data_IF_225643791993
#
_entry.id   IF_225643791993
#
_cell.length_a   1.000
_cell.length_b   1.000
_cell.length_c   1.000
_cell.angle_alpha   90.00
_cell.angle_beta   90.00
_cell.angle_gamma   90.00
#
_symmetry.space_group_name_H-M   'P 1'
#
loop_
_entity.id
_entity.type
_entity.pdbx_description
1 polymer ?
#
# COMPACT_ATOMS: atom_id res chain seq x y z
N UNK A 1 34.08 18.70 40.42
CA UNK A 1 34.87 18.75 39.53
C UNK A 1 34.54 19.79 38.34
N UNK A 2 35.49 20.79 37.77
CA UNK A 2 35.22 21.32 36.77
C UNK A 2 36.07 20.80 35.38
N UNK A 3 35.43 21.14 34.23
CA UNK A 3 36.16 20.12 32.97
C UNK A 3 37.10 21.04 32.23
N UNK A 4 38.17 20.57 31.63
CA UNK A 4 39.49 20.81 31.31
C UNK A 4 39.07 22.25 30.52
N UNK A 5 39.83 23.35 30.12
CA UNK A 5 39.52 24.64 29.72
C UNK A 5 39.68 24.41 28.09
N UNK A 6 39.61 23.04 27.01
CA UNK A 6 40.15 22.85 25.94
C UNK A 6 38.23 22.59 25.56
N UNK A 7 37.68 21.54 26.46
CA UNK A 7 36.89 21.09 26.58
C UNK A 7 35.78 22.00 26.68
N UNK A 8 36.33 22.91 27.53
CA UNK A 8 34.79 23.93 28.71
C UNK A 8 34.86 24.91 27.28
N UNK A 9 35.29 24.82 25.80
CA UNK A 9 35.18 25.78 24.89
C UNK A 9 34.42 24.91 23.64
N UNK A 10 35.18 24.01 23.82
CA UNK A 10 33.74 22.99 22.78
C UNK A 10 32.37 22.85 23.43
N UNK A 11 32.57 22.24 24.45
CA UNK A 11 31.18 22.44 25.50
C UNK A 11 29.92 23.44 24.92
N UNK A 12 30.86 24.40 25.14
CA UNK A 12 29.77 25.88 24.96
C UNK A 12 29.09 26.14 23.40
N UNK A 13 29.68 25.01 23.19
CA UNK A 13 29.58 25.30 21.46
C UNK A 13 28.58 24.20 20.35
N UNK A 14 28.32 23.33 21.58
CA UNK A 14 27.14 21.86 21.24
C UNK A 14 25.69 23.02 21.12
N UNK A 15 25.13 22.54 20.24
CA UNK A 15 23.45 22.75 20.37
C UNK A 15 23.22 22.79 21.83
N UNK A 16 22.21 23.39 22.18
CA UNK A 16 21.78 23.41 23.49
C UNK A 16 20.06 22.06 23.54
N UNK A 17 20.68 21.18 24.81
CA UNK A 17 19.70 19.98 25.16
C UNK A 17 19.41 20.75 26.30
N UNK A 18 17.56 19.66 26.63
CA UNK A 18 16.67 20.03 27.73
C UNK A 18 17.48 20.11 29.01
N UNK A 19 18.35 19.52 28.91
CA UNK A 19 19.17 19.42 30.75
C UNK A 19 20.01 20.33 30.73
N UNK A 20 20.79 21.20 29.95
CA UNK A 20 21.82 22.15 29.85
C UNK A 20 21.70 23.19 30.89
N UNK A 21 20.77 23.88 30.68
CA UNK A 21 19.77 25.28 31.20
C UNK A 21 18.45 25.64 31.87
N UNK A 22 18.79 26.53 33.19
CA UNK A 22 17.51 26.33 33.82
C UNK A 22 16.80 27.34 33.08
N UNK A 23 15.00 26.95 33.22
CA UNK A 23 14.26 27.94 32.70
C UNK A 23 14.23 28.00 30.74
N UNK A 24 15.17 27.57 30.17
CA UNK A 24 15.15 27.34 28.51
C UNK A 24 14.28 25.67 28.17
N UNK A 25 13.46 25.92 27.65
CA UNK A 25 12.33 24.69 26.97
C UNK A 25 12.95 24.30 25.64
N UNK A 26 12.54 23.30 25.50
CA UNK A 26 13.28 22.85 24.00
C UNK A 26 12.24 21.63 23.70
N UNK A 27 11.57 21.45 22.80
CA UNK A 27 10.57 20.22 22.52
C UNK A 27 11.34 19.10 22.14
N UNK A 28 10.46 17.96 22.62
CA UNK A 28 11.12 16.55 21.59
C UNK A 28 10.68 15.55 20.53
N UNK A 29 9.64 16.50 19.53
CA UNK A 29 9.01 16.00 18.75
C UNK A 29 7.46 15.40 18.89
N UNK A 30 6.80 15.50 20.25
CA UNK A 30 5.71 14.76 20.64
C UNK A 30 4.40 15.68 19.72
N UNK A 31 5.12 16.50 19.33
CA UNK A 31 3.78 17.65 18.51
C UNK A 31 2.46 17.84 19.85
N UNK A 32 2.01 19.01 19.11
CA UNK A 32 0.78 19.64 19.91
C UNK A 32 -0.27 18.58 20.22
N UNK A 33 -0.11 18.48 21.64
CA UNK A 33 -1.87 17.61 21.98
C UNK A 33 -2.83 18.31 22.60
N UNK A 34 -2.73 19.82 22.21
CA UNK A 34 -4.32 20.59 23.38
C UNK A 34 -3.32 21.64 23.52
N UNK A 35 -3.90 22.86 24.24
CA UNK A 35 -3.58 24.24 24.92
C UNK A 35 -3.30 24.60 25.52
N UNK A 36 -2.27 25.77 25.74
CA UNK A 36 -2.04 25.97 27.21
C UNK A 36 -2.77 27.39 27.38
N UNK A 37 -3.76 27.07 28.83
CA UNK A 37 -4.32 28.37 29.09
C UNK A 37 -3.57 30.19 29.31
N UNK A 38 -4.28 30.84 29.39
CA UNK A 38 -4.20 32.15 29.99
C UNK A 38 -3.46 32.05 31.54
N UNK A 39 -3.63 30.96 31.84
CA UNK A 39 -3.37 31.01 33.52
C UNK A 39 -1.91 29.75 33.86
N UNK A 40 -1.60 29.18 31.92
CA UNK A 40 -0.31 28.42 32.68
C UNK A 40 -1.13 26.83 32.71
N UNK A 41 -2.09 26.58 32.97
CA UNK A 41 -3.11 25.18 32.42
C UNK A 41 -2.94 24.18 31.05
N UNK A 42 -2.83 23.23 30.58
CA UNK A 42 -3.08 22.49 29.86
C UNK A 42 -4.11 21.85 29.65
N UNK A 43 -5.12 22.26 28.62
CA UNK A 43 -6.19 21.43 28.38
C UNK A 43 -5.92 20.34 27.00
N UNK A 44 -6.08 19.45 27.22
CA UNK A 44 -5.62 18.01 26.37
C UNK A 44 -7.19 18.62 24.84
N UNK A 45 -6.72 18.22 24.01
CA UNK A 45 -7.80 18.06 22.71
C UNK A 45 -7.55 16.17 22.40
N UNK A 46 -8.90 15.81 22.91
CA UNK A 46 -8.82 14.19 22.07
C UNK A 46 -8.43 14.37 20.62
N UNK A 47 -9.00 15.24 19.78
CA UNK A 47 -9.28 14.66 18.26
C UNK A 47 -8.01 14.30 18.26
N UNK A 48 -6.36 15.21 18.49
CA UNK A 48 -5.15 15.04 18.19
C UNK A 48 -4.28 13.88 18.81
N UNK A 49 -5.19 13.81 19.99
CA UNK A 49 -4.29 12.54 20.24
C UNK A 49 -4.31 11.21 19.84
N UNK A 50 -3.00 10.51 19.58
CA UNK A 50 -2.94 9.75 18.58
C UNK A 50 -2.76 8.76 19.48
N UNK A 51 -3.84 7.47 18.83
CA UNK A 51 -4.33 6.43 19.49
C UNK A 51 -3.65 5.27 18.43
N UNK A 52 -3.47 4.27 18.85
CA UNK A 52 -3.22 3.09 18.28
C UNK A 52 -3.61 2.01 18.14
N UNK A 53 -4.70 1.91 17.34
CA UNK A 53 -6.03 0.87 17.30
C UNK A 53 -5.51 -0.78 16.48
N UNK A 54 -5.74 -1.80 17.60
CA UNK A 54 -5.15 -3.51 17.57
C UNK A 54 -6.63 -3.34 16.63
N UNK A 55 -6.29 -4.61 15.88
CA UNK A 55 -6.89 -5.02 14.97
C UNK A 55 -8.10 -5.66 15.97
N UNK A 56 -9.02 -5.88 15.50
CA UNK A 56 -10.22 -6.51 16.76
C UNK A 56 -9.95 -8.21 17.03
N UNK A 57 -9.92 -9.23 15.87
CA UNK A 57 -9.52 -10.19 15.80
C UNK A 57 -8.66 -10.27 16.58
N UNK A 58 -7.72 -9.24 16.99
CA UNK A 58 -6.46 -9.43 17.89
C UNK A 58 -5.50 -10.23 17.30
N UNK A 59 -4.32 -10.20 18.21
CA UNK A 59 -2.81 -11.04 17.52
C UNK A 59 -3.17 -12.73 17.42
N UNK A 60 -4.17 -12.87 17.82
CA UNK A 60 -4.34 -14.73 18.27
C UNK A 60 -4.73 -15.52 17.27
N UNK A 61 -5.13 -15.18 15.71
CA UNK A 61 -5.28 -15.68 14.66
C UNK A 61 -3.62 -15.61 14.24
N UNK A 62 -2.82 -16.49 14.40
CA UNK A 62 -1.13 -16.96 14.59
C UNK A 62 -0.88 -16.92 13.48
N UNK A 63 -1.50 -17.07 12.50
CA UNK A 63 -1.10 -17.22 11.00
C UNK A 63 0.11 -16.83 10.45
N UNK A 64 -0.29 -15.63 10.75
CA UNK A 64 0.83 -14.74 9.89
C UNK A 64 1.82 -14.34 11.21
N UNK A 65 3.02 -14.87 10.90
CA UNK A 65 4.53 -14.28 11.59
C UNK A 65 5.61 -13.11 11.13
N UNK A 66 5.91 -12.66 12.13
CA UNK A 66 7.06 -11.96 11.73
C UNK A 66 8.35 -12.16 10.80
N UNK A 67 8.57 -13.83 10.58
CA UNK A 67 9.52 -14.43 9.94
C UNK A 67 8.96 -15.29 8.97
N UNK A 68 9.38 -15.14 8.14
CA UNK A 68 9.11 -16.43 6.77
C UNK A 68 10.07 -17.79 6.94
N UNK A 69 9.54 -18.79 6.88
CA UNK A 69 10.68 -19.91 6.30
C UNK A 69 11.68 -20.11 5.87
N UNK A 70 12.85 -20.20 5.82
CA UNK A 70 14.21 -20.22 4.87
C UNK A 70 13.32 -20.97 3.65
N UNK A 71 12.62 -22.31 3.56
CA UNK A 71 12.48 -23.06 2.97
C UNK A 71 11.42 -22.28 1.44
N UNK A 72 10.90 -21.37 1.76
CA UNK A 72 9.96 -20.52 0.56
C UNK A 72 10.84 -20.18 -0.24
N UNK A 73 10.72 -20.02 -1.39
CA UNK A 73 11.08 -19.33 -2.39
C UNK A 73 11.34 -18.34 -2.69
N UNK A 74 11.97 -17.46 -2.67
CA UNK A 74 11.70 -15.96 -3.23
C UNK A 74 11.47 -15.50 -3.96
N UNK A 75 11.72 -16.20 -5.09
CA UNK A 75 11.28 -15.94 -6.50
C UNK A 75 10.24 -16.80 -6.91
N UNK A 76 9.02 -15.79 -7.79
CA UNK A 76 7.72 -16.40 -8.03
C UNK A 76 8.14 -17.30 -9.66
N UNK A 77 7.57 -18.77 -9.64
CA UNK A 77 7.67 -19.55 -10.51
C UNK A 77 6.68 -18.81 -12.19
N UNK A 78 7.26 -18.24 -12.67
CA UNK A 78 6.93 -17.54 -13.87
C UNK A 78 6.43 -18.82 -15.16
N UNK A 79 6.87 -19.67 -14.96
CA UNK A 79 6.98 -20.84 -15.47
C UNK A 79 7.45 -22.09 -15.48
N UNK A 80 7.69 -23.22 -16.50
CA UNK A 80 7.83 -24.69 -16.06
C UNK A 80 9.66 -24.86 -16.04
N UNK A 81 10.14 -23.63 -15.91
CA UNK A 81 11.68 -23.80 -15.67
C UNK A 81 11.79 -22.39 -15.72
N UNK A 82 11.69 -21.14 -15.75
CA UNK A 82 11.55 -19.99 -15.20
C UNK A 82 11.47 -19.09 -14.08
N UNK A 83 12.31 -18.51 -13.44
CA UNK A 83 12.13 -18.22 -12.39
C UNK A 83 12.79 -16.78 -12.46
N UNK A 84 11.66 -15.40 -12.12
CA UNK A 84 11.36 -14.12 -12.18
C UNK A 84 11.18 -13.43 -10.82
N UNK A 85 12.38 -12.47 -10.52
CA UNK A 85 11.75 -11.79 -9.82
C UNK A 85 10.70 -11.06 -9.60
N UNK A 86 9.32 -10.51 -8.74
CA UNK A 86 8.70 -10.34 -8.48
C UNK A 86 8.26 -8.71 -9.40
N UNK A 87 7.56 -8.17 -9.90
CA UNK A 87 7.83 -6.92 -10.97
C UNK A 87 7.53 -6.06 -9.35
N UNK A 88 8.60 -5.48 -9.10
CA UNK A 88 8.84 -4.27 -8.03
C UNK A 88 7.65 -2.76 -8.50
N UNK A 89 6.94 -2.95 -9.82
CA UNK A 89 5.98 -2.04 -9.21
C UNK A 89 4.42 -2.31 -9.52
N UNK A 90 3.56 -2.17 -8.46
CA UNK A 90 1.94 -2.64 -8.86
C UNK A 90 1.66 -1.45 -9.43
N UNK A 91 1.22 -1.82 -10.87
CA UNK A 91 0.85 -0.69 -12.02
C UNK A 91 -0.75 -0.77 -11.65
N UNK A 92 -1.33 1.01 -12.05
CA UNK A 92 -2.14 0.77 -11.67
C UNK A 92 -3.47 0.05 -12.68
N UNK A 93 -3.35 0.41 -13.97
CA UNK A 93 -3.74 -1.28 -14.66
C UNK A 93 -4.13 -2.20 -14.02
N UNK A 94 -2.65 -2.74 -13.73
CA UNK A 94 -3.08 -4.36 -13.19
C UNK A 94 -3.87 -4.40 -11.78
N UNK A 95 -4.01 -3.58 -11.11
CA UNK A 95 -4.87 -3.09 -9.78
C UNK A 95 -6.40 -2.92 -10.53
N UNK A 96 -6.84 -2.43 -11.88
CA UNK A 96 -8.08 -2.04 -12.19
C UNK A 96 -8.21 -3.61 -12.87
N UNK A 97 -7.46 -4.07 -13.50
CA UNK A 97 -7.64 -6.00 -13.58
C UNK A 97 -7.92 -6.90 -12.54
N UNK A 98 -6.77 -6.74 -11.83
CA UNK A 98 -7.45 -7.47 -10.50
C UNK A 98 -8.66 -7.15 -9.91
N UNK A 99 -8.91 -5.74 -9.49
CA UNK A 99 -10.16 -5.28 -9.39
C UNK A 99 -11.87 -5.82 -10.27
N UNK A 100 -11.08 -5.80 -11.68
CA UNK A 100 -12.21 -5.84 -12.09
C UNK A 100 -12.51 -7.79 -12.24
N UNK A 101 -11.61 -8.51 -11.77
CA UNK A 101 -11.67 -10.38 -11.27
C UNK A 101 -12.42 -10.70 -10.78
N UNK A 102 -11.46 -9.65 -9.41
CA UNK A 102 -11.72 -9.96 -7.96
C UNK A 102 -12.72 -9.40 -7.11
N UNK A 103 -12.89 -8.57 -7.57
CA UNK A 103 -13.75 -7.57 -7.04
C UNK A 103 -15.46 -7.71 -6.34
N UNK A 104 -15.86 -7.35 -5.45
CA UNK A 104 -16.63 -8.03 -4.98
C UNK A 104 -17.83 -7.02 -5.59
N UNK A 105 -18.07 -6.54 -6.29
CA UNK A 105 -19.40 -6.13 -7.71
C UNK A 105 -19.18 -7.09 -9.17
N UNK A 106 -18.67 -8.10 -9.29
CA UNK A 106 -18.47 -8.84 -10.51
C UNK A 106 -19.68 -9.01 -10.78
N UNK A 107 -20.11 -8.66 -12.01
CA UNK A 107 -20.70 -8.96 -12.77
C UNK A 107 -19.63 -9.56 -13.95
N UNK A 108 -19.67 -10.83 -14.37
CA UNK A 108 -18.81 -11.31 -15.35
C UNK A 108 -18.64 -10.97 -16.49
N UNK A 109 -17.53 -10.36 -17.21
CA UNK A 109 -17.21 -10.07 -18.31
C UNK A 109 -18.04 -10.69 -19.08
N UNK A 110 -19.45 -10.18 -19.74
CA UNK A 110 -19.99 -10.56 -20.80
C UNK A 110 -19.40 -11.29 -21.77
N UNK A 111 -19.01 -12.54 -22.05
CA UNK A 111 -18.47 -13.09 -22.89
C UNK A 111 -18.68 -12.85 -24.28
N UNK A 112 -17.34 -11.88 -24.74
CA UNK A 112 -17.66 -11.27 -25.69
C UNK A 112 -18.12 -12.51 -27.02
N UNK A 113 -19.11 -12.77 -27.53
CA UNK A 113 -19.74 -13.67 -28.11
C UNK A 113 -19.31 -12.97 -29.46
N UNK A 114 -18.67 -13.92 -29.89
CA UNK A 114 -17.39 -13.80 -31.03
C UNK A 114 -18.19 -15.31 -32.13
N UNK A 115 -19.62 -15.20 -31.71
CA UNK A 115 -20.02 -16.01 -32.79
C UNK A 115 -21.20 -15.78 -33.63
N UNK A 116 -21.32 -14.36 -33.88
CA UNK A 116 -22.70 -13.73 -34.82
C UNK A 116 -21.35 -13.39 -35.79
N UNK A 117 -20.41 -13.26 -36.26
CA UNK A 117 -19.47 -13.24 -37.20
C UNK A 117 -19.38 -13.97 -38.21
N UNK A 118 -19.36 -14.76 -37.86
CA UNK A 118 -19.04 -16.61 -38.64
C UNK A 118 -20.25 -16.98 -39.58
N UNK A 119 -21.65 -16.99 -38.72
CA UNK A 119 -22.71 -17.18 -39.24
C UNK A 119 -23.64 -16.19 -40.67
N UNK A 120 -23.26 -15.07 -40.37
CA UNK A 120 -23.58 -13.80 -41.17
C UNK A 120 -22.53 -14.10 -42.75
N UNK A 121 -21.58 -14.86 -42.14
CA UNK A 121 -20.43 -15.04 -43.59
C UNK A 121 -21.07 -16.18 -44.28
N UNK A 122 -21.40 -17.35 -43.79
CA UNK A 122 -21.74 -18.59 -44.48
C UNK A 122 -23.27 -18.77 -45.42
N UNK A 123 -24.39 -17.02 -44.66
CA UNK A 123 -25.30 -16.84 -44.86
C UNK A 123 -25.15 -16.21 -46.69
N UNK A 124 -24.59 -15.25 -46.33
CA UNK A 124 -24.52 -14.74 -47.61
C UNK A 124 -23.79 -15.30 -48.72
N UNK A 125 -22.78 -16.45 -48.49
CA UNK A 125 -21.97 -17.65 -49.54
C UNK A 125 -23.30 -18.57 -50.23
N UNK A 126 -24.11 -18.94 -49.30
CA UNK A 126 -25.43 -19.63 -49.84
C UNK A 126 -26.57 -18.67 -50.99
N UNK A 127 -26.31 -17.30 -50.88
CA UNK A 127 -27.57 -16.76 -51.75
C UNK A 127 -27.13 -16.12 -53.41
N UNK A 128 -25.70 -16.43 -53.43
CA UNK A 128 -25.09 -16.41 -54.67
C UNK A 128 -25.12 -17.53 -55.92
N UNK A 129 -26.05 -18.59 -55.36
CA UNK A 129 -25.32 -19.49 -56.15
C UNK A 129 -26.76 -19.35 -57.21
N UNK A 130 -26.60 -19.18 -58.62
CA UNK A 130 -27.57 -19.08 -59.90
C UNK A 130 -28.22 -20.36 -60.26
N UNK A 131 -29.23 -20.16 -59.71
CA UNK A 131 -30.50 -21.17 -60.23
C UNK A 131 -30.43 -21.62 -62.03
N UNK A 132 -29.86 -22.67 -61.42
CA UNK A 132 -29.64 -23.81 -63.26
C UNK A 132 -30.69 -23.86 -63.84
N UNK A 133 -31.26 -23.47 -65.21
CA UNK A 133 -32.42 -23.09 -66.02
C UNK A 133 -32.80 -25.00 -65.99
N UNK A 134 -33.95 -25.54 -66.05
CA UNK A 134 -34.10 -26.97 -66.68
C UNK A 134 -34.95 -26.62 -68.50
N UNK A 135 -34.36 -27.46 -69.22
CA UNK A 135 -34.79 -27.89 -70.32
C UNK A 135 -35.25 -29.45 -69.80
#
# INVERSE_FOLDING_TARGET
MKPTQILQMRLRRRTLSTKQVKHFYKGTGTGLMGTINNKGKFRVDWDKVRTFVPPQMGTTSKTLKPFVSKMVALNQEVGEQSWAAYEKKFTGKQYLEDWKTYGIDHDPPAEEVEEVGLAEQNLAESRDQPGGTKA
#
